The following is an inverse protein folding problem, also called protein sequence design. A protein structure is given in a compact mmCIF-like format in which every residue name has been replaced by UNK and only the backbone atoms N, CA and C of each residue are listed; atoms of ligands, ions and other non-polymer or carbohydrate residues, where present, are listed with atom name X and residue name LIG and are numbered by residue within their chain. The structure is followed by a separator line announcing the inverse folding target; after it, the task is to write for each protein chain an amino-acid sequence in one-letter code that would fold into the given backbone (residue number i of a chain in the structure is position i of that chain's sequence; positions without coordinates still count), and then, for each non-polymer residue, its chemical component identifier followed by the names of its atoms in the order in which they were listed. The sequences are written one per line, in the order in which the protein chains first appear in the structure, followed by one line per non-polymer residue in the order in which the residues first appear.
data_IF_465037231327
#
_entry.id   IF_465037231327
#
_cell.length_a   1.000
_cell.length_b   1.000
_cell.length_c   1.000
_cell.angle_alpha   90.00
_cell.angle_beta   90.00
_cell.angle_gamma   90.00
#
_symmetry.space_group_name_H-M   'P 1'
#
loop_
_entity.id
_entity.type
_entity.pdbx_description
1 polymer ?
#
# COMPACT_ATOMS: atom_id res chain seq x y z
N UNK A 1 -12.01 31.41 24.19
CA UNK A 1 -11.73 29.95 23.92
C UNK A 1 -10.20 29.86 24.71
N UNK A 2 -10.04 29.31 25.68
CA UNK A 2 -8.88 28.47 26.09
C UNK A 2 -8.63 27.94 25.33
N UNK A 3 -6.74 27.72 24.90
CA UNK A 3 -6.11 26.63 24.25
C UNK A 3 -6.35 25.29 24.61
N UNK A 4 -6.73 25.08 25.52
CA UNK A 4 -7.13 23.70 26.19
C UNK A 4 -8.08 23.67 25.65
N UNK A 5 -9.40 24.12 26.10
CA UNK A 5 -10.65 23.74 25.07
C UNK A 5 -10.62 23.68 23.84
N UNK A 6 -9.94 24.72 22.81
CA UNK A 6 -10.00 24.38 21.20
C UNK A 6 -8.86 22.83 21.13
N UNK A 7 -7.90 22.68 22.21
CA UNK A 7 -7.47 20.89 21.73
C UNK A 7 -8.41 20.58 22.23
N UNK A 8 -9.49 20.62 23.58
CA UNK A 8 -9.62 19.32 23.85
C UNK A 8 -10.75 19.13 22.77
N UNK A 9 -11.41 20.00 22.12
CA UNK A 9 -12.77 20.29 20.71
C UNK A 9 -12.30 19.19 19.57
N UNK A 10 -10.53 19.53 19.51
CA UNK A 10 -10.23 18.61 18.10
C UNK A 10 -10.15 17.21 18.65
N UNK A 11 -9.65 17.00 19.81
CA UNK A 11 -9.57 15.73 20.30
C UNK A 11 -10.98 14.80 20.35
N UNK A 12 -11.66 15.63 20.74
CA UNK A 12 -13.71 15.00 20.72
C UNK A 12 -14.11 14.71 19.77
N UNK A 13 -13.85 15.83 18.37
CA UNK A 13 -14.04 15.55 17.10
C UNK A 13 -13.31 14.42 16.43
N UNK A 14 -11.96 14.39 16.35
CA UNK A 14 -11.30 13.38 15.76
C UNK A 14 -11.85 11.99 16.66
N UNK A 15 -12.06 11.54 17.83
CA UNK A 15 -12.02 10.54 18.51
C UNK A 15 -13.59 10.03 17.99
N UNK A 16 -14.51 10.75 17.84
CA UNK A 16 -15.98 10.79 17.37
C UNK A 16 -15.92 10.58 15.72
N UNK A 17 -15.33 10.62 15.19
CA UNK A 17 -15.15 10.40 13.86
C UNK A 17 -14.24 9.30 13.86
N UNK A 18 -13.30 8.94 14.77
CA UNK A 18 -12.58 7.29 14.11
C UNK A 18 -13.62 6.49 15.25
N UNK A 19 -14.12 6.66 16.04
CA UNK A 19 -15.30 5.49 16.48
C UNK A 19 -16.14 5.28 15.35
N UNK A 20 -16.82 6.47 14.84
CA UNK A 20 -17.72 6.15 13.60
C UNK A 20 -16.90 5.23 12.79
N UNK A 21 -15.78 5.49 12.33
CA UNK A 21 -15.34 4.48 10.89
C UNK A 21 -14.78 3.69 11.71
N UNK A 22 -14.07 2.99 12.50
CA UNK A 22 -14.37 1.72 13.77
C UNK A 22 -15.09 0.89 13.68
N UNK A 23 -16.43 1.71 14.13
CA UNK A 23 -17.43 0.70 13.70
C UNK A 23 -18.25 0.04 12.06
N UNK A 24 -17.56 1.06 11.37
CA UNK A 24 -18.02 0.64 10.29
C UNK A 24 -17.30 -0.31 9.61
N UNK A 25 -15.70 -0.39 9.78
CA UNK A 25 -14.92 -1.17 9.82
C UNK A 25 -14.91 -2.25 10.37
N UNK A 26 -15.69 -2.69 10.84
CA UNK A 26 -15.90 -3.71 11.57
C UNK A 26 -15.37 -4.04 12.74
N UNK A 27 -14.92 -2.72 13.78
CA UNK A 27 -14.06 -3.27 14.92
C UNK A 27 -12.47 -2.52 14.05
N UNK A 28 -11.20 -2.20 15.24
CA UNK A 28 -9.83 -2.48 14.99
C UNK A 28 -9.23 -3.19 15.56
N UNK A 29 -9.04 -4.54 15.01
CA UNK A 29 -8.72 -5.81 15.89
C UNK A 29 -7.07 -5.59 14.60
N UNK A 30 -6.49 -6.50 15.20
CA UNK A 30 -5.12 -6.87 14.88
C UNK A 30 -4.56 -6.80 13.48
N UNK A 31 -5.45 -7.13 12.45
CA UNK A 31 -5.52 -7.40 11.63
C UNK A 31 -5.76 -5.77 10.44
N UNK A 32 -6.94 -5.20 11.01
CA UNK A 32 -6.80 -3.84 10.82
C UNK A 32 -5.59 -2.69 11.32
N UNK A 33 -5.21 -3.01 12.73
CA UNK A 33 -4.16 -2.30 13.35
C UNK A 33 -3.05 -2.29 12.10
N UNK A 34 -2.48 -3.98 11.73
CA UNK A 34 -1.96 -4.32 11.01
C UNK A 34 -1.70 -3.53 9.51
N UNK A 35 -2.85 -3.09 8.57
CA UNK A 35 -3.09 -2.76 7.46
C UNK A 35 -2.69 -1.50 7.96
N UNK A 36 -3.41 -0.50 8.74
CA UNK A 36 -2.79 0.74 9.16
C UNK A 36 -1.72 1.27 9.20
N UNK A 37 -0.83 -0.06 9.86
CA UNK A 37 0.72 0.37 10.01
C UNK A 37 1.56 0.18 8.57
N UNK A 38 1.22 -0.97 7.96
CA UNK A 38 1.69 -0.95 6.53
C UNK A 38 0.86 0.08 5.30
N UNK A 39 -0.20 0.60 5.69
CA UNK A 39 -0.17 1.64 4.78
C UNK A 39 0.50 3.49 4.93
N UNK A 40 0.41 3.42 6.42
CA UNK A 40 1.30 4.31 6.82
C UNK A 40 2.58 4.11 6.35
N UNK A 41 3.62 3.16 6.96
CA UNK A 41 4.88 2.95 6.00
C UNK A 41 5.02 3.15 4.54
N UNK A 42 4.01 2.61 3.92
CA UNK A 42 4.19 2.58 2.64
C UNK A 42 3.63 4.18 1.82
N UNK A 43 2.86 5.04 2.43
CA UNK A 43 3.26 6.38 2.17
C UNK A 43 4.39 7.02 2.71
N UNK A 44 4.58 6.76 4.10
CA UNK A 44 6.39 7.34 4.15
C UNK A 44 7.17 6.98 3.44
N UNK A 45 7.68 5.83 2.95
CA UNK A 45 8.44 5.23 1.58
C UNK A 45 8.23 5.69 0.37
N UNK A 46 6.75 5.47 -0.04
CA UNK A 46 6.89 6.25 -1.30
C UNK A 46 6.89 7.48 -1.39
N UNK A 47 6.63 8.34 -0.51
CA UNK A 47 7.19 10.18 -0.61
C UNK A 47 8.69 10.11 -0.66
N UNK A 48 9.46 9.17 0.52
CA UNK A 48 10.86 9.31 0.59
C UNK A 48 11.34 9.15 -0.62
N UNK A 49 10.81 7.74 -1.45
CA UNK A 49 11.31 7.62 -2.27
C UNK A 49 10.72 8.43 -4.04
N UNK A 50 10.12 9.31 -3.78
CA UNK A 50 9.65 10.10 -4.63
C UNK A 50 10.13 11.30 -4.54
N UNK A 51 10.97 11.83 -3.49
CA UNK A 51 11.86 12.91 -3.10
C UNK A 51 13.26 12.46 -3.45
N UNK A 52 13.93 11.06 -3.01
CA UNK A 52 15.17 10.56 -4.17
C UNK A 52 15.36 10.68 -5.49
N UNK A 53 14.00 10.01 -5.91
CA UNK A 53 14.33 10.28 -7.28
C UNK A 53 13.71 11.95 -8.24
N UNK A 54 13.65 12.83 -7.45
CA UNK A 54 12.95 14.48 -7.91
C UNK A 54 11.70 14.41 -8.28
N UNK A 55 11.15 13.20 -7.64
CA UNK A 55 9.55 13.30 -8.78
C UNK A 55 8.33 13.51 -7.73
N UNK A 56 8.95 14.58 -6.85
CA UNK A 56 7.83 14.62 -6.11
C UNK A 56 6.51 16.27 -6.78
N UNK A 57 5.09 15.42 -6.89
CA UNK A 57 4.48 15.64 -7.89
C UNK A 57 3.11 15.33 -6.52
N UNK A 58 2.43 16.45 -6.33
CA UNK A 58 0.90 16.70 -5.45
C UNK A 58 0.31 15.61 -5.96
N UNK A 59 -0.07 15.44 -7.35
CA UNK A 59 -0.81 14.94 -7.97
C UNK A 59 -0.69 13.27 -7.97
N UNK A 60 0.67 12.94 -7.89
CA UNK A 60 0.80 11.56 -7.67
C UNK A 60 0.77 11.24 -5.92
N UNK A 61 1.10 12.13 -4.66
CA UNK A 61 0.52 12.18 -3.61
C UNK A 61 -1.12 11.65 -3.37
N UNK A 62 -1.61 12.74 -4.36
CA UNK A 62 -2.99 12.68 -3.80
C UNK A 62 -3.74 11.34 -4.07
N UNK A 63 -3.45 10.91 -5.48
CA UNK A 63 -3.31 9.62 -6.48
C UNK A 63 -3.56 8.36 -5.40
N UNK A 64 -2.26 8.70 -4.35
CA UNK A 64 -1.58 7.27 -3.04
C UNK A 64 -3.11 7.20 -2.17
N UNK A 65 -3.11 8.46 -2.01
CA UNK A 65 -3.94 8.54 -0.43
C UNK A 65 -5.64 8.34 -1.04
N UNK A 66 -5.95 8.50 -2.32
CA UNK A 66 -7.52 8.38 -2.65
C UNK A 66 -7.32 6.86 -2.88
N UNK A 67 -6.06 6.28 -3.69
CA UNK A 67 -6.27 4.63 -3.05
C UNK A 67 -6.61 4.37 -2.09
N UNK A 68 -5.63 4.64 -1.20
CA UNK A 68 -5.79 4.52 0.71
C UNK A 68 -7.06 4.32 1.31
N UNK A 69 -7.62 5.45 1.06
CA UNK A 69 -8.94 6.00 1.36
C UNK A 69 -10.58 4.80 0.77
N UNK A 70 -10.16 4.12 -0.26
CA UNK A 70 -10.82 3.40 -0.86
C UNK A 70 -10.58 1.74 -1.00
N UNK A 71 -9.55 1.18 -0.54
CA UNK A 71 -9.46 0.14 0.76
C UNK A 71 -9.99 0.23 2.01
N UNK A 72 -9.77 1.10 2.89
CA UNK A 72 -10.80 1.40 3.70
C UNK A 72 -12.32 1.28 3.72
N UNK A 73 -12.95 1.84 2.57
CA UNK A 73 -14.11 1.82 2.18
C UNK A 73 -14.85 0.71 1.82
N UNK A 74 -13.61 -0.11 0.91
CA UNK A 74 -13.87 -1.25 0.25
C UNK A 74 -14.53 -2.55 1.60
N UNK A 75 -13.59 -2.09 2.79
CA UNK A 75 -13.24 -3.28 3.78
C UNK A 75 -14.73 -3.22 4.83
N UNK A 76 -14.92 -1.56 4.91
CA UNK A 76 -16.12 -1.44 5.73
C UNK A 76 -17.52 -1.89 4.61
N UNK A 77 -17.26 -1.96 3.59
CA UNK A 77 -18.47 -2.68 2.61
C UNK A 77 -18.16 -4.27 2.65
N UNK A 78 -17.80 -4.19 2.81
CA UNK A 78 -17.09 -6.26 3.18
C UNK A 78 -17.90 -6.08 5.04
N UNK A 79 -17.42 -6.20 5.38
CA UNK A 79 -17.99 -5.74 6.93
C UNK A 79 -19.58 -5.69 6.49
N UNK A 80 -20.20 -4.85 6.31
CA UNK A 80 -21.75 -4.31 6.32
C UNK A 80 -22.35 -5.83 5.54
N UNK A 81 -21.54 -6.12 4.52
CA UNK A 81 -21.95 -7.53 3.55
C UNK A 81 -21.89 -8.62 4.74
N UNK A 82 -20.98 -9.30 5.63
CA UNK A 82 -20.69 -10.52 6.46
C UNK A 82 -22.05 -9.81 8.02
N UNK A 83 -22.19 -8.59 7.84
CA UNK A 83 -23.10 -8.55 8.73
C UNK A 83 -24.55 -8.47 8.04
N UNK A 84 -25.14 -8.28 7.65
CA UNK A 84 -26.40 -7.53 6.85
C UNK A 84 -26.91 -8.52 5.31
N UNK A 85 -25.61 -9.34 4.94
CA UNK A 85 -26.39 -9.99 3.77
C UNK A 85 -25.77 -11.64 4.08
N UNK A 86 -24.56 -12.10 4.15
CA UNK A 86 -24.16 -13.60 4.82
C UNK A 86 -24.41 -13.86 5.51
N UNK A 87 -24.72 -12.99 6.95
CA UNK A 87 -24.74 -13.74 8.03
C UNK A 87 -23.53 -14.42 8.85
N UNK A 88 -22.64 -14.41 8.16
CA UNK A 88 -21.56 -14.66 8.97
C UNK A 88 -20.66 -14.26 8.96
N UNK A 89 -20.41 -13.48 10.28
CA UNK A 89 -19.43 -12.42 10.66
C UNK A 89 -18.34 -12.55 10.27
N UNK A 90 -17.35 -11.44 9.61
CA UNK A 90 -16.31 -11.16 9.54
C UNK A 90 -15.79 -12.07 8.11
N UNK A 91 -15.95 -12.82 7.95
CA UNK A 91 -15.38 -13.85 7.05
C UNK A 91 -15.15 -12.99 5.57
N UNK A 92 -15.82 -12.06 5.02
CA UNK A 92 -15.41 -11.38 3.52
C UNK A 92 -14.47 -10.34 4.00
N UNK A 93 -14.40 -9.37 5.37
CA UNK A 93 -13.89 -8.27 5.85
C UNK A 93 -12.64 -9.13 5.99
N UNK A 94 -11.89 -10.38 6.80
CA UNK A 94 -10.99 -10.57 7.10
C UNK A 94 -10.09 -11.35 5.46
N UNK A 95 -11.16 -11.26 4.67
CA UNK A 95 -10.39 -11.84 3.02
C UNK A 95 -10.23 -10.83 2.83
N UNK A 96 -10.64 -9.39 3.02
CA UNK A 96 -11.08 -8.25 2.32
C UNK A 96 -9.45 -7.59 2.56
N UNK A 97 -9.44 -7.54 4.42
CA UNK A 97 -8.21 -6.71 4.48
C UNK A 97 -6.94 -7.71 4.17
N UNK A 98 -7.05 -9.14 4.49
CA UNK A 98 -5.49 -9.74 4.31
C UNK A 98 -5.24 -9.13 2.80
N UNK A 99 -6.75 -9.51 1.88
CA UNK A 99 -5.91 -9.06 0.45
C UNK A 99 -4.92 -7.87 0.44
N UNK A 100 -5.54 -6.84 1.05
CA UNK A 100 -5.29 -5.27 0.90
C UNK A 100 -3.62 -4.99 1.41
N UNK A 101 -3.99 -5.63 2.78
CA UNK A 101 -2.35 -5.78 3.89
C UNK A 101 -1.22 -6.27 3.09
N UNK A 102 -1.53 -7.34 1.57
CA UNK A 102 -0.79 -7.98 0.76
C UNK A 102 -0.55 -7.03 -0.12
N UNK A 103 -1.48 -6.28 -0.72
CA UNK A 103 -1.19 -5.19 -1.71
C UNK A 103 -0.61 -3.75 -1.30
N UNK A 104 -0.72 -3.60 -0.12
CA UNK A 104 0.34 -2.65 1.02
C UNK A 104 1.62 -3.27 1.29
N UNK A 105 1.67 -4.38 1.57
CA UNK A 105 3.26 -5.05 1.95
C UNK A 105 4.04 -5.19 0.22
N UNK A 106 3.20 -5.40 -1.02
CA UNK A 106 3.97 -5.19 -2.34
C UNK A 106 4.58 -3.78 -2.66
N UNK A 107 3.71 -3.08 -2.63
CA UNK A 107 3.85 -1.53 -2.79
C UNK A 107 4.88 -0.67 -1.91
N UNK A 108 4.50 -1.40 -0.59
CA UNK A 108 5.93 -1.22 0.69
C UNK A 108 7.36 -1.80 -0.06
N UNK A 109 7.29 -3.16 -0.61
CA UNK A 109 8.68 -3.80 -1.06
C UNK A 109 8.75 -3.04 -2.53
N UNK A 110 8.34 -2.73 -3.26
CA UNK A 110 8.65 -1.86 -4.58
C UNK A 110 9.34 -0.15 -4.08
N UNK A 111 8.70 0.65 -2.84
CA UNK A 111 9.00 1.55 -2.57
C UNK A 111 10.72 1.53 -1.91
N UNK A 112 10.25 0.42 -1.48
CA UNK A 112 12.05 -0.03 -0.07
C UNK A 112 13.19 -0.17 -1.54
N UNK A 113 12.57 -1.29 -2.57
CA UNK A 113 13.73 -1.48 -3.84
C UNK A 113 13.96 0.22 -4.51
N UNK A 114 12.78 1.06 -4.58
CA UNK A 114 13.31 2.33 -5.22
C UNK A 114 14.53 3.11 -4.30
N UNK A 115 14.38 3.07 -3.12
CA UNK A 115 15.10 3.59 -1.98
C UNK A 115 16.43 2.85 -1.73
N UNK A 116 16.79 1.82 -3.03
CA UNK A 116 18.09 1.65 -2.90
C UNK A 116 18.32 -0.36 -1.96
N UNK A 117 16.78 -0.12 -1.11
CA UNK A 117 17.46 -1.61 -0.34
C UNK A 117 17.33 -2.61 -1.51
N UNK A 118 18.78 -3.68 -1.00
CA UNK A 118 19.01 -4.52 -1.33
C UNK A 118 17.92 -6.04 -1.48
N UNK A 119 17.22 -5.88 -2.35
CA UNK A 119 16.09 -7.41 -2.48
C UNK A 119 16.50 -8.32 -3.26
N UNK A 120 16.18 -9.77 -2.71
CA UNK A 120 16.45 -10.63 -3.57
C UNK A 120 16.05 -10.79 -4.82
N UNK A 121 16.95 -11.50 -5.57
CA UNK A 121 16.39 -11.43 -7.35
C UNK A 121 15.19 -12.06 -7.71
N UNK A 122 14.61 -13.51 -6.60
CA UNK A 122 13.31 -13.64 -6.62
C UNK A 122 12.40 -12.69 -6.46
N UNK A 123 12.16 -12.30 -5.20
CA UNK A 123 11.15 -11.47 -5.09
C UNK A 123 11.14 -10.01 -5.95
N UNK A 124 12.25 -9.74 -6.61
CA UNK A 124 12.14 -8.43 -7.77
C UNK A 124 11.46 -8.80 -8.92
N UNK A 125 11.68 -10.07 -9.35
CA UNK A 125 10.94 -10.94 -10.44
C UNK A 125 9.52 -11.20 -9.69
N UNK A 126 9.22 -11.75 -8.73
CA UNK A 126 7.58 -12.04 -8.38
C UNK A 126 6.99 -10.15 -8.50
N UNK A 127 7.53 -9.45 -8.25
CA UNK A 127 7.19 -8.42 -8.44
C UNK A 127 7.18 -7.56 -9.52
N UNK A 128 8.20 -7.97 -10.41
CA UNK A 128 7.57 -7.24 -11.72
C UNK A 128 7.12 -7.60 -12.83
N UNK A 129 6.73 -8.88 -12.53
CA UNK A 129 5.22 -9.95 -13.14
C UNK A 129 3.69 -9.21 -12.32
N UNK A 130 4.02 -9.46 -11.41
CA UNK A 130 2.62 -8.40 -10.46
C UNK A 130 2.55 -6.96 -10.98
N UNK A 131 3.38 -6.14 -11.01
CA UNK A 131 3.14 -4.46 -11.54
C UNK A 131 2.97 -4.97 -13.04
N UNK A 132 3.17 -5.83 -13.78
CA UNK A 132 3.41 -5.72 -15.61
C UNK A 132 1.74 -6.35 -15.66
N UNK A 133 1.69 -7.22 -14.84
CA UNK A 133 -0.15 -7.65 -14.72
C UNK A 133 -1.30 -6.46 -14.35
N UNK A 134 -0.51 -5.58 -13.83
CA UNK A 134 -1.65 -4.08 -13.24
C UNK A 134 -1.22 -3.44 -14.19
N UNK A 135 -0.09 -3.14 -14.85
CA UNK A 135 -0.27 -2.28 -15.65
C UNK A 135 0.13 -2.45 -17.44
N UNK A 136 0.21 -3.04 -17.85
CA UNK A 136 0.15 -3.65 -18.91
C UNK A 136 1.71 -2.85 -19.88
N UNK A 137 2.74 -2.87 -18.86
CA UNK A 137 3.71 -1.94 -19.65
C UNK A 137 4.57 -3.06 -19.77
N UNK A 138 5.13 -3.34 -21.20
CA UNK A 138 6.43 -4.04 -21.74
C UNK A 138 7.47 -4.34 -21.24
N UNK A 139 9.00 -4.73 -20.88
CA UNK A 139 9.67 -5.08 -20.18
C UNK A 139 10.43 -4.17 -20.41
N UNK A 140 11.29 -3.44 -19.53
CA UNK A 140 12.48 -2.99 -18.91
C UNK A 140 13.49 -3.93 -19.90
N UNK A 141 13.97 -3.67 -20.75
CA UNK A 141 15.28 -4.14 -21.55
C UNK A 141 15.76 -4.14 -20.46
N UNK A 142 15.99 -5.83 -20.63
CA UNK A 142 17.36 -6.41 -19.44
C UNK A 142 18.44 -6.24 -20.66
N UNK A 143 18.90 -5.29 -20.52
CA UNK A 143 20.67 -4.96 -21.11
C UNK A 143 21.18 -5.87 -20.63
N UNK A 144 21.68 -7.01 -21.94
CA UNK A 144 22.43 -8.05 -21.38
C UNK A 144 23.92 -7.53 -21.26
N UNK A 145 24.67 -7.11 -20.28
CA UNK A 145 26.09 -6.70 -20.68
C UNK A 145 26.45 -8.03 -19.95
N UNK A 146 27.36 -8.59 -20.98
CA UNK A 146 28.79 -8.15 -21.69
C UNK A 146 29.11 -9.56 -21.92
N UNK A 147 29.86 -8.99 -23.18
CA UNK A 147 30.26 -9.72 -24.71
C UNK A 147 31.50 -10.62 -23.79
N UNK A 148 32.02 -11.80 -23.66
CA UNK A 148 32.98 -11.91 -23.08
C UNK A 148 33.85 -11.88 -24.50
N UNK A 149 35.20 -11.08 -24.24
CA UNK A 149 35.92 -11.13 -25.46
C UNK A 149 36.85 -12.21 -25.99
N UNK A 150 35.90 -13.42 -26.19
CA UNK A 150 37.03 -14.74 -26.73
C UNK A 150 36.38 -15.51 -28.21
N UNK A 151 35.92 -15.18 -28.84
CA UNK A 151 35.98 -15.30 -30.29
C UNK A 151 35.85 -14.76 -31.55
N UNK A 152 37.51 -13.96 -31.74
CA UNK A 152 37.90 -13.94 -32.51
C UNK A 152 39.16 -14.76 -33.32
N UNK A 153 38.90 -15.85 -33.30
CA UNK A 153 39.86 -16.78 -34.38
C UNK A 153 38.87 -17.83 -34.82
N UNK A 154 39.43 -17.91 -36.13
CA UNK A 154 38.51 -18.89 -36.97
C UNK A 154 36.87 -18.61 -37.30
N UNK A 155 36.93 -17.81 -38.74
CA UNK A 155 36.57 -17.77 -40.29
C UNK A 155 36.52 -16.59 -40.83
#
# INVERSE_FOLDING_TARGET
MSLKAIWATIQTGLAGVGAVIGAFLGGLDGLVYALIAFVVFDYITGVLAAIAERRVSSAIGFRGISRKILIFTLIGLAHLLDVHVIGTPGALRTATVVFYLSNEGISLIENATRLGLPVPAHIRRALDLVTRDVTGKPDLEHHPNQTTPAEKENL
#
